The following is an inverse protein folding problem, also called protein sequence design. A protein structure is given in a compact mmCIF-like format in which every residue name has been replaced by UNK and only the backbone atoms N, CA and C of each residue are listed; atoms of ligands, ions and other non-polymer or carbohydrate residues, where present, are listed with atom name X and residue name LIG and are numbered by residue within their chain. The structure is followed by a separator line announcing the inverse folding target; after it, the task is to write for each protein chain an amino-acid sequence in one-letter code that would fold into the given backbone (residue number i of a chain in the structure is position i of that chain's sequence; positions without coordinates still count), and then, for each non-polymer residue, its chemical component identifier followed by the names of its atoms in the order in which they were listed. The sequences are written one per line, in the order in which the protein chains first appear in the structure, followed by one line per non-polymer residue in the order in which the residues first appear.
data_IF_272676680496
#
_entry.id   IF_272676680496
#
_cell.length_a   1.000
_cell.length_b   1.000
_cell.length_c   1.000
_cell.angle_alpha   90.00
_cell.angle_beta   90.00
_cell.angle_gamma   90.00
#
_symmetry.space_group_name_H-M   'P 1'
#
loop_
_entity.id
_entity.type
_entity.pdbx_description
1 polymer ?
#
# COMPACT_ATOMS: atom_id res chain seq x y z
N UNK A 1 0.00 -29.64 13.81
CA UNK A 1 -0.95 -29.35 14.93
C UNK A 1 0.22 -29.56 16.40
N UNK A 2 0.60 -28.14 17.26
CA UNK A 2 1.55 -28.21 17.71
C UNK A 2 0.89 -27.14 19.42
N UNK A 3 0.18 -27.59 20.14
CA UNK A 3 -0.44 -27.13 21.24
C UNK A 3 1.14 -26.43 21.80
N UNK A 4 0.73 -24.91 22.22
CA UNK A 4 1.63 -24.28 23.27
C UNK A 4 0.86 -24.49 24.72
N UNK A 5 1.72 -25.16 25.57
CA UNK A 5 1.08 -25.24 26.93
C UNK A 5 1.93 -23.49 27.67
N UNK A 6 0.92 -23.22 27.94
CA UNK A 6 0.89 -21.83 29.05
C UNK A 6 1.59 -22.56 30.47
N UNK A 7 2.96 -21.96 30.43
CA UNK A 7 3.69 -21.94 31.85
C UNK A 7 3.61 -20.69 32.36
N UNK A 8 2.64 -20.43 33.33
CA UNK A 8 2.67 -19.38 34.31
C UNK A 8 3.85 -19.47 35.29
N UNK A 9 4.62 -18.45 35.29
CA UNK A 9 5.87 -18.23 36.45
C UNK A 9 5.19 -16.59 36.97
N UNK A 10 5.06 -16.41 38.06
CA UNK A 10 4.65 -15.79 39.04
C UNK A 10 6.08 -15.86 39.54
N UNK A 11 6.87 -14.19 38.95
CA UNK A 11 8.25 -13.74 39.71
C UNK A 11 7.70 -11.73 39.58
N UNK A 12 7.91 -11.52 40.86
CA UNK A 12 7.75 -9.89 41.67
C UNK A 12 9.37 -9.14 40.65
N UNK A 13 8.50 -8.05 40.43
CA UNK A 13 9.52 -7.28 39.80
C UNK A 13 10.56 -6.16 40.31
N UNK A 14 11.43 -5.70 41.15
CA UNK A 14 11.87 -4.96 42.00
C UNK A 14 12.27 -3.37 41.37
N UNK A 15 11.87 -2.64 42.25
CA UNK A 15 11.16 -1.26 42.40
C UNK A 15 12.39 -0.30 41.31
N UNK A 16 12.12 0.68 40.88
CA UNK A 16 13.10 1.34 40.01
C UNK A 16 13.74 2.15 40.75
N UNK A 17 14.51 2.51 41.26
CA UNK A 17 15.51 3.68 41.72
C UNK A 17 15.42 4.94 40.61
N UNK A 18 14.47 6.07 41.37
CA UNK A 18 14.99 7.17 40.80
C UNK A 18 16.66 7.71 40.30
N UNK A 19 16.82 8.14 38.90
CA UNK A 19 17.88 9.26 38.33
C UNK A 19 17.26 10.40 37.87
N UNK A 20 17.67 11.13 38.50
CA UNK A 20 17.31 12.78 38.48
C UNK A 20 18.89 13.23 37.70
N UNK A 21 18.63 13.56 36.53
CA UNK A 21 19.22 13.93 35.65
C UNK A 21 19.34 15.41 35.27
N UNK A 22 19.33 16.20 35.26
CA UNK A 22 19.26 17.94 35.07
C UNK A 22 19.74 17.83 33.61
N UNK A 23 18.90 18.03 32.37
CA UNK A 23 19.12 18.34 31.51
C UNK A 23 18.65 19.79 30.89
N UNK A 24 19.55 20.57 30.44
CA UNK A 24 19.36 21.51 30.07
C UNK A 24 18.59 22.12 28.89
N UNK A 25 17.72 22.93 28.68
CA UNK A 25 16.29 22.99 27.73
C UNK A 25 17.42 23.93 26.62
N UNK A 26 17.03 23.71 25.57
CA UNK A 26 17.80 24.52 24.47
C UNK A 26 16.17 25.25 23.75
N UNK A 27 16.58 26.41 23.84
CA UNK A 27 15.07 27.13 23.56
C UNK A 27 15.51 27.73 22.06
N UNK A 28 14.80 27.17 21.12
CA UNK A 28 14.89 27.62 19.59
C UNK A 28 13.82 28.55 19.17
N UNK A 29 14.23 29.65 19.28
CA UNK A 29 13.84 31.26 19.07
C UNK A 29 13.04 31.35 17.67
N UNK A 30 11.91 31.19 17.29
CA UNK A 30 11.10 31.32 15.89
C UNK A 30 11.01 32.20 15.52
N UNK A 31 11.48 32.72 14.71
CA UNK A 31 11.82 34.23 13.72
C UNK A 31 9.93 34.63 13.70
N UNK A 32 9.60 35.86 14.10
CA UNK A 32 8.85 36.25 13.78
C UNK A 32 8.79 37.34 12.30
N UNK A 33 7.88 36.83 11.56
CA UNK A 33 7.37 37.87 10.07
C UNK A 33 6.51 38.55 10.28
N UNK A 34 6.48 39.82 10.53
CA UNK A 34 5.97 41.02 10.14
C UNK A 34 5.17 41.15 8.69
N UNK A 35 4.18 41.16 8.56
CA UNK A 35 3.67 41.96 7.04
C UNK A 35 2.56 40.73 6.71
N UNK A 36 1.61 41.83 6.65
CA UNK A 36 -0.19 41.39 6.36
C UNK A 36 -0.23 40.38 5.19
N UNK A 37 -1.21 39.20 5.65
CA UNK A 37 -2.14 38.35 4.41
C UNK A 37 -2.15 37.09 5.30
N UNK A 38 -3.43 36.61 5.99
CA UNK A 38 -3.70 35.90 7.13
C UNK A 38 -3.63 34.34 6.08
N UNK A 39 -2.61 33.37 6.85
CA UNK A 39 -2.96 32.13 6.25
C UNK A 39 -2.38 31.46 7.35
N UNK A 40 -3.65 31.23 8.40
CA UNK A 40 -3.83 30.61 9.38
C UNK A 40 -3.64 29.31 9.40
N UNK A 41 -2.46 28.46 9.31
CA UNK A 41 -2.41 27.00 9.35
C UNK A 41 -3.05 26.95 10.75
N UNK A 42 -3.71 25.90 10.65
CA UNK A 42 -4.56 25.35 11.33
C UNK A 42 -3.59 24.43 12.57
N UNK A 43 -2.85 24.87 13.68
CA UNK A 43 -2.05 23.90 14.02
C UNK A 43 -3.21 22.86 14.80
N UNK A 44 -2.53 21.69 14.30
CA UNK A 44 -3.60 20.33 15.00
C UNK A 44 -2.90 20.61 16.09
N UNK A 45 -4.11 20.28 17.40
CA UNK A 45 -3.69 20.12 18.65
C UNK A 45 -2.33 19.59 18.91
N UNK A 46 -1.67 19.61 19.68
CA UNK A 46 -0.51 18.95 20.53
C UNK A 46 -1.21 17.83 21.43
N UNK A 47 -1.14 16.39 20.71
CA UNK A 47 -1.79 15.26 21.41
C UNK A 47 -0.80 15.56 22.78
N UNK A 48 -2.46 15.74 23.87
CA UNK A 48 -2.28 15.47 25.29
C UNK A 48 -1.85 13.94 25.76
N UNK A 49 -0.58 14.35 25.95
CA UNK A 49 0.35 13.12 26.10
C UNK A 49 -0.43 12.59 27.63
N UNK A 50 -0.82 13.90 28.72
CA UNK A 50 -1.84 13.01 29.19
C UNK A 50 -2.99 12.21 29.12
N UNK A 51 -3.65 11.69 28.02
CA UNK A 51 -4.67 11.21 27.75
C UNK A 51 -4.84 10.20 26.34
N UNK A 52 -3.30 9.78 26.27
CA UNK A 52 -2.97 8.84 25.14
C UNK A 52 -4.44 8.34 24.30
N UNK A 53 -5.78 7.50 25.10
CA UNK A 53 -6.68 7.07 24.81
C UNK A 53 -7.70 7.42 24.15
N UNK A 54 -7.47 9.22 24.92
CA UNK A 54 -8.42 10.00 24.32
C UNK A 54 -8.42 10.68 22.63
N UNK A 55 -7.05 10.87 22.84
CA UNK A 55 -6.71 11.35 21.65
C UNK A 55 -7.13 10.23 20.40
N UNK A 56 -6.29 9.00 20.77
CA UNK A 56 -6.84 7.72 19.78
C UNK A 56 -8.20 7.47 19.35
N UNK A 57 -9.34 7.42 20.68
CA UNK A 57 -10.83 7.31 20.11
C UNK A 57 -11.48 8.48 19.22
N UNK A 58 -10.51 10.00 19.67
CA UNK A 58 -11.27 11.31 18.67
C UNK A 58 -10.42 10.53 17.35
N UNK A 59 -9.33 10.25 16.71
CA UNK A 59 -8.67 9.46 15.65
C UNK A 59 -9.83 8.40 14.89
N UNK A 60 -10.15 7.78 15.34
CA UNK A 60 -11.12 6.59 15.19
C UNK A 60 -12.22 7.06 15.14
N UNK A 61 -12.91 7.55 15.50
CA UNK A 61 -14.11 8.54 15.46
C UNK A 61 -14.12 9.66 13.97
N UNK A 62 -12.73 10.12 13.80
CA UNK A 62 -13.10 10.73 12.36
C UNK A 62 -12.82 9.36 11.55
N UNK A 63 -11.75 8.76 11.42
CA UNK A 63 -11.38 7.62 10.05
C UNK A 63 -12.88 7.30 9.95
N UNK A 64 -13.87 6.62 10.94
CA UNK A 64 -15.17 6.37 10.90
C UNK A 64 -15.44 6.66 9.28
N UNK A 65 -16.13 8.49 9.48
CA UNK A 65 -16.51 8.70 8.54
C UNK A 65 -15.73 9.41 7.54
N UNK A 66 -14.46 9.06 7.26
CA UNK A 66 -13.75 9.26 5.95
C UNK A 66 -14.04 8.19 5.14
N UNK A 67 -14.69 8.30 3.32
CA UNK A 67 -14.98 7.50 2.54
C UNK A 67 -14.05 8.43 1.19
N UNK A 68 -14.31 7.65 0.31
CA UNK A 68 -13.58 8.12 -0.60
C UNK A 68 -14.97 8.26 -2.10
N UNK A 69 -15.20 9.40 -2.90
CA UNK A 69 -16.22 9.10 -3.69
C UNK A 69 -15.92 8.82 -4.73
N UNK A 70 -16.51 7.85 -5.08
CA UNK A 70 -16.37 7.27 -6.82
C UNK A 70 -17.74 8.24 -7.36
N UNK A 71 -17.35 8.18 -8.85
CA UNK A 71 -18.86 8.86 -9.48
C UNK A 71 -19.76 7.77 -9.83
N UNK A 72 -20.88 8.58 -9.83
CA UNK A 72 -22.14 7.07 -9.96
C UNK A 72 -22.18 6.35 -11.45
N UNK A 73 -21.21 7.02 -12.40
CA UNK A 73 -21.26 6.47 -14.13
C UNK A 73 -19.99 7.35 -14.65
N UNK A 74 -19.33 6.72 -15.58
CA UNK A 74 -18.58 7.19 -16.38
C UNK A 74 -18.91 8.25 -16.92
N UNK A 75 -18.00 9.22 -17.85
CA UNK A 75 -18.96 10.32 -19.01
C UNK A 75 -19.04 9.50 -20.33
N UNK A 76 -19.37 9.65 -21.37
CA UNK A 76 -19.45 9.51 -22.28
C UNK A 76 -17.81 9.28 -23.30
N UNK A 77 -17.36 10.23 -23.11
CA UNK A 77 -15.91 10.45 -23.12
C UNK A 77 -14.93 9.54 -22.57
N UNK A 78 -14.84 9.05 -22.00
CA UNK A 78 -14.26 8.21 -20.49
C UNK A 78 -13.16 7.19 -21.04
N UNK A 79 -11.96 7.05 -21.08
CA UNK A 79 -11.10 5.87 -21.69
C UNK A 79 -11.26 4.84 -21.13
N UNK A 80 -11.01 3.38 -21.83
CA UNK A 80 -11.08 2.53 -21.16
C UNK A 80 -9.11 2.46 -20.92
N UNK A 81 -8.97 2.00 -19.71
CA UNK A 81 -7.97 0.78 -19.34
C UNK A 81 -8.01 -0.02 -18.49
N UNK A 82 -6.67 -0.46 -17.80
CA UNK A 82 -6.43 -1.33 -16.94
C UNK A 82 -5.67 -1.00 -15.54
N UNK A 83 -6.56 -1.43 -14.15
CA UNK A 83 -5.81 -1.14 -13.09
C UNK A 83 -4.96 -2.42 -13.02
N UNK A 84 -3.79 -1.87 -12.47
CA UNK A 84 -2.79 -3.14 -11.90
C UNK A 84 -2.15 -3.16 -10.43
N UNK A 85 -2.97 -3.83 -9.81
CA UNK A 85 -2.19 -3.33 -7.96
C UNK A 85 -1.39 -4.58 -7.73
N UNK A 86 -0.39 -4.25 -7.66
CA UNK A 86 0.65 -5.34 -7.07
C UNK A 86 1.00 -5.25 -5.59
N UNK A 87 0.86 -6.09 -4.81
CA UNK A 87 0.73 -5.86 -2.99
C UNK A 87 1.81 -6.72 -3.22
N UNK A 88 2.95 -6.46 -2.57
CA UNK A 88 4.11 -6.89 -1.93
C UNK A 88 4.50 -7.30 -0.61
N UNK A 89 4.86 -8.48 -0.50
CA UNK A 89 4.89 -9.33 0.70
C UNK A 89 6.10 -9.36 0.97
N UNK A 90 7.66 -8.88 1.39
CA UNK A 90 7.44 -8.22 2.89
C UNK A 90 8.78 -6.43 2.22
N UNK A 91 8.14 -5.15 2.18
CA UNK A 91 8.99 -4.02 1.74
C UNK A 91 8.41 -3.16 2.52
N UNK A 92 9.70 -2.77 3.16
CA UNK A 92 9.18 -0.91 3.88
C UNK A 92 10.97 -0.17 3.00
N UNK A 93 10.46 0.93 3.48
CA UNK A 93 11.37 2.06 3.13
C UNK A 93 12.46 1.36 3.97
N UNK A 94 12.77 1.30 4.99
CA UNK A 94 13.76 0.58 5.85
C UNK A 94 14.57 -0.67 5.11
N UNK A 95 13.70 -1.47 4.61
CA UNK A 95 14.39 -2.58 4.06
C UNK A 95 15.38 -2.10 3.02
N UNK A 96 14.62 -1.45 2.37
CA UNK A 96 15.51 -0.66 0.69
C UNK A 96 16.61 -0.52 1.19
N UNK A 97 16.75 0.48 2.34
CA UNK A 97 17.76 0.85 2.74
C UNK A 97 19.22 -0.08 3.07
N UNK A 98 18.42 -0.78 3.85
CA UNK A 98 19.37 -1.96 4.04
C UNK A 98 20.51 -2.75 3.24
N UNK A 99 19.14 -2.86 2.24
CA UNK A 99 20.01 -3.87 0.86
C UNK A 99 20.42 -2.44 -0.27
N UNK A 100 20.32 -1.48 -0.13
CA UNK A 100 20.90 -0.22 -0.72
C UNK A 100 20.34 -0.03 -2.59
N UNK A 101 18.97 -1.01 -2.44
CA UNK A 101 17.69 -0.71 -3.60
C UNK A 101 17.00 0.30 -3.85
N UNK A 102 17.05 1.55 -2.95
CA UNK A 102 16.27 3.01 -2.81
C UNK A 102 16.05 3.38 -4.33
N UNK A 103 17.74 2.83 -4.82
CA UNK A 103 17.91 4.00 -6.42
C UNK A 103 17.89 2.91 -7.57
N UNK A 104 17.14 1.62 -7.20
CA UNK A 104 16.85 0.85 -8.04
C UNK A 104 16.16 1.32 -9.58
N UNK A 105 16.10 1.54 -11.06
CA UNK A 105 15.60 1.72 -11.94
C UNK A 105 14.02 1.77 -11.62
N UNK A 106 13.68 0.50 -10.98
CA UNK A 106 11.88 0.68 -11.14
C UNK A 106 11.36 1.57 -10.33
N UNK A 107 12.09 2.44 -9.28
CA UNK A 107 11.17 3.10 -8.40
C UNK A 107 11.43 5.01 -9.47
N UNK A 108 12.75 5.29 -9.70
CA UNK A 108 12.64 6.56 -11.01
C UNK A 108 11.99 6.40 -12.02
N UNK A 109 11.02 5.24 -12.74
CA UNK A 109 10.17 5.28 -13.57
C UNK A 109 8.98 5.56 -13.02
N UNK A 110 8.21 5.12 -12.07
CA UNK A 110 7.22 5.87 -10.91
C UNK A 110 6.73 7.20 -11.89
N UNK A 111 5.85 7.74 -11.87
CA UNK A 111 5.01 8.73 -12.08
C UNK A 111 4.95 9.63 -10.64
N UNK A 112 4.64 9.47 -9.58
CA UNK A 112 4.20 9.23 -8.39
C UNK A 112 4.62 8.76 -7.22
N UNK A 113 5.48 8.84 -6.53
CA UNK A 113 5.67 8.28 -4.97
C UNK A 113 5.32 8.78 -3.55
N UNK A 114 4.79 8.31 -3.07
CA UNK A 114 4.46 8.55 -1.51
C UNK A 114 5.29 8.33 -0.43
N UNK A 115 6.12 9.12 -0.32
CA UNK A 115 7.45 8.78 0.56
C UNK A 115 6.69 8.83 2.10
N UNK A 116 5.57 8.93 2.77
CA UNK A 116 5.50 8.64 3.91
C UNK A 116 3.79 8.13 3.82
N UNK A 117 3.74 6.99 3.36
CA UNK A 117 2.96 6.00 3.39
C UNK A 117 3.00 4.94 4.30
N UNK A 118 1.73 5.04 5.32
CA UNK A 118 1.57 3.86 6.53
C UNK A 118 0.73 2.93 5.70
N UNK A 119 1.06 1.30 5.62
CA UNK A 119 0.34 0.76 5.99
C UNK A 119 -0.52 -0.09 7.40
N UNK A 120 -0.06 0.67 8.05
CA UNK A 120 -0.87 0.65 9.63
C UNK A 120 -1.15 -0.93 9.67
N UNK A 121 -0.30 -1.40 9.53
CA UNK A 121 -0.42 -3.13 10.28
C UNK A 121 1.16 -3.58 9.77
N UNK A 122 1.59 -5.11 10.42
CA UNK A 122 2.99 -5.94 10.20
C UNK A 122 3.12 -7.29 9.59
N UNK A 123 1.32 -7.59 9.03
CA UNK A 123 0.95 -8.93 8.61
C UNK A 123 0.14 -8.86 7.31
N UNK A 124 0.31 -9.90 6.80
CA UNK A 124 -0.48 -9.64 4.97
C UNK A 124 -1.83 -9.52 4.98
N UNK A 125 -2.19 -10.66 5.77
CA UNK A 125 -3.87 -10.86 5.77
C UNK A 125 -4.53 -9.04 6.71
N UNK A 126 -4.17 -8.81 7.02
CA UNK A 126 -4.88 -6.92 7.79
C UNK A 126 -4.23 -6.11 6.55
N UNK A 127 -3.16 -6.59 6.17
CA UNK A 127 -2.78 -5.26 5.04
C UNK A 127 -3.17 -5.42 3.98
N UNK A 128 -3.56 -6.68 3.25
CA UNK A 128 -5.08 -7.17 1.87
C UNK A 128 -6.03 -6.59 2.58
N UNK A 129 -6.70 -6.58 3.34
CA UNK A 129 -8.25 -6.65 3.94
C UNK A 129 -8.32 -5.11 3.98
N UNK A 130 -7.15 -3.80 4.67
CA UNK A 130 -6.97 -2.60 4.72
C UNK A 130 -6.63 -1.69 3.29
N UNK A 131 -6.07 -2.76 2.03
CA UNK A 131 -5.97 -2.33 1.13
C UNK A 131 -7.43 -2.51 0.23
N UNK A 132 -8.18 -3.23 0.16
CA UNK A 132 -9.02 -3.93 -0.53
C UNK A 132 -10.21 -3.15 0.04
N UNK A 133 -10.20 -2.62 1.66
CA UNK A 133 -11.18 -1.72 1.68
C UNK A 133 -11.01 -0.12 2.13
N UNK A 134 -9.56 0.27 0.60
CA UNK A 134 -9.04 1.47 0.75
C UNK A 134 -10.17 2.31 0.53
N UNK A 135 -11.49 2.59 0.00
CA UNK A 135 -12.94 3.90 0.36
C UNK A 135 -13.60 3.68 1.44
N UNK A 136 -12.72 3.42 2.37
CA UNK A 136 -12.97 4.14 3.59
C UNK A 136 -12.11 4.12 4.66
N UNK A 137 -11.88 5.01 5.58
CA UNK A 137 -11.20 5.80 6.69
C UNK A 137 -9.95 3.85 7.27
N UNK A 138 -9.67 4.40 7.70
CA UNK A 138 -8.57 2.81 8.38
C UNK A 138 -9.30 2.40 9.86
N UNK A 139 -9.90 0.97 9.83
CA UNK A 139 -10.45 0.95 11.36
C UNK A 139 -9.01 0.59 11.94
N UNK A 140 -9.63 0.47 13.03
CA UNK A 140 -8.65 -0.41 14.57
C UNK A 140 -8.43 -1.97 14.03
N UNK A 141 -6.92 -2.63 14.53
CA UNK A 141 -7.15 -3.74 14.35
C UNK A 141 -7.97 -4.74 14.61
N UNK A 142 -8.86 -4.30 15.96
CA UNK A 142 -9.85 -5.16 16.59
C UNK A 142 -11.11 -5.26 15.72
N UNK A 143 -11.44 -4.03 15.09
CA UNK A 143 -12.83 -4.03 14.32
C UNK A 143 -12.60 -3.85 12.64
N UNK A 144 -11.80 -4.55 12.26
CA UNK A 144 -11.02 -4.46 10.90
C UNK A 144 -11.55 -6.02 10.19
N UNK A 145 -12.05 -7.33 11.41
CA UNK A 145 -12.19 -8.18 10.53
C UNK A 145 -14.25 -7.89 10.92
N UNK A 146 -14.44 -7.24 11.23
CA UNK A 146 -16.35 -7.03 11.11
C UNK A 146 -16.72 -6.06 9.77
N UNK A 147 -18.14 -6.65 9.58
CA UNK A 147 -18.14 -6.14 8.49
C UNK A 147 -18.37 -5.12 7.79
N UNK A 148 -17.72 -4.06 6.85
CA UNK A 148 -18.54 -2.97 6.01
C UNK A 148 -19.17 -2.13 5.57
N UNK A 149 -19.66 -1.22 4.79
CA UNK A 149 -20.26 -0.64 3.92
C UNK A 149 -19.85 -1.63 2.83
N UNK A 150 -20.56 -1.97 1.83
CA UNK A 150 -20.50 -1.96 0.30
C UNK A 150 -18.97 -0.86 -0.53
N UNK A 151 -19.57 0.48 0.27
CA UNK A 151 -18.85 1.20 -0.61
C UNK A 151 -17.08 1.47 0.21
N UNK A 152 -17.01 0.69 1.09
CA UNK A 152 -15.72 0.42 1.38
C UNK A 152 -14.82 -0.35 0.45
N UNK A 153 -15.19 -0.94 -0.04
CA UNK A 153 -14.63 -1.88 -1.19
C UNK A 153 -14.21 -1.22 -2.76
N UNK A 154 -12.85 -1.18 -2.54
CA UNK A 154 -12.09 0.05 -3.63
C UNK A 154 -12.26 -1.12 -5.21
N UNK A 155 -12.77 -2.52 -4.97
CA UNK A 155 -12.65 -3.20 -6.59
C UNK A 155 -14.41 -3.48 -7.03
N UNK A 156 -15.05 -2.89 -5.51
CA UNK A 156 -16.55 -2.95 -5.93
C UNK A 156 -16.95 -1.72 -6.34
N UNK A 157 -16.63 -0.47 -5.68
CA UNK A 157 -16.59 0.54 -6.61
C UNK A 157 -16.33 0.82 -7.85
N UNK A 158 -14.81 0.30 -8.38
CA UNK A 158 -14.40 -0.16 -9.67
C UNK A 158 -15.49 -0.95 -10.61
N UNK A 159 -15.55 -1.98 -10.05
CA UNK A 159 -16.71 -2.73 -11.08
C UNK A 159 -18.10 -2.45 -11.40
N UNK A 160 -18.67 -1.14 -10.43
CA UNK A 160 -19.96 -0.37 -10.66
C UNK A 160 -19.48 0.48 -11.73
N UNK A 161 -18.63 0.72 -12.27
CA UNK A 161 -17.91 1.26 -13.17
C UNK A 161 -17.44 0.72 -14.15
N UNK A 162 -17.77 -0.63 -14.23
CA UNK A 162 -17.56 -1.47 -15.64
C UNK A 162 -16.02 -2.12 -15.78
N UNK A 163 -15.39 -1.77 -14.88
CA UNK A 163 -13.96 -3.02 -14.55
C UNK A 163 -13.79 -3.92 -14.16
N UNK A 164 -13.51 -4.53 -15.30
CA UNK A 164 -13.68 -6.16 -14.43
C UNK A 164 -12.56 -6.60 -13.49
N UNK A 165 -13.20 -6.91 -12.17
CA UNK A 165 -12.39 -7.89 -11.77
C UNK A 165 -11.29 -8.95 -11.59
N UNK A 166 -10.45 -8.86 -11.65
CA UNK A 166 -9.54 -9.87 -11.99
C UNK A 166 -8.54 -9.94 -10.48
N UNK A 167 -8.17 -11.13 -10.46
CA UNK A 167 -7.37 -12.17 -9.18
C UNK A 167 -6.05 -12.76 -9.40
N UNK A 168 -4.83 -12.18 -9.01
CA UNK A 168 -3.60 -12.86 -9.46
C UNK A 168 -2.93 -13.50 -8.08
N UNK A 169 -2.21 -14.19 -7.73
CA UNK A 169 -1.21 -14.94 -7.24
C UNK A 169 -0.24 -15.26 -7.69
N UNK A 170 1.37 -15.49 -6.63
CA UNK A 170 2.31 -16.20 -7.45
C UNK A 170 2.34 -17.19 -6.21
N UNK A 171 1.37 -17.46 -5.35
CA UNK A 171 1.35 -18.37 -4.58
C UNK A 171 0.12 -18.95 -4.29
N UNK A 172 -0.45 -20.37 -3.91
CA UNK A 172 -1.48 -20.83 -3.57
C UNK A 172 -2.52 -19.83 -3.10
N UNK A 173 -1.97 -19.36 -2.21
CA UNK A 173 -3.08 -18.54 -1.34
C UNK A 173 -3.96 -19.47 -0.03
N UNK A 174 -3.17 -20.44 0.15
CA UNK A 174 -3.71 -21.36 1.25
C UNK A 174 -3.12 -20.94 2.63
N UNK A 175 -1.54 -20.44 2.57
CA UNK A 175 -0.96 -20.23 3.92
C UNK A 175 -1.53 -18.96 4.27
N UNK A 176 -2.13 -19.06 6.11
CA UNK A 176 -2.90 -18.44 6.55
C UNK A 176 -3.88 -18.25 6.46
N UNK A 177 -4.46 -18.95 5.17
CA UNK A 177 -5.98 -18.87 4.39
C UNK A 177 -6.49 -17.56 3.78
N UNK A 178 -5.05 -17.07 3.33
CA UNK A 178 -4.57 -15.83 2.88
C UNK A 178 -5.94 -15.30 1.65
N UNK A 179 -6.18 -16.67 0.77
CA UNK A 179 -7.22 -16.70 -0.51
C UNK A 179 -8.71 -16.51 0.12
N UNK A 180 -8.78 -17.34 1.37
CA UNK A 180 -10.33 -16.93 2.14
C UNK A 180 -10.52 -15.66 2.42
N UNK A 181 -9.31 -14.98 3.65
CA UNK A 181 -9.71 -13.90 3.60
C UNK A 181 -9.53 -12.91 2.46
N UNK A 182 -9.11 -12.45 1.10
CA UNK A 182 -9.41 -11.80 0.46
C UNK A 182 -10.95 -12.04 -0.34
N UNK A 183 -11.76 -13.31 -0.18
CA UNK A 183 -12.94 -13.69 -0.55
C UNK A 183 -14.00 -12.84 0.34
N UNK A 184 -13.71 -13.14 1.80
CA UNK A 184 -14.07 -13.52 2.86
C UNK A 184 -14.46 -11.70 3.69
N UNK A 185 -13.56 -11.01 3.82
CA UNK A 185 -13.02 -9.70 4.02
C UNK A 185 -12.69 -8.60 2.85
N UNK A 186 -12.14 -8.92 1.55
CA UNK A 186 -11.82 -8.26 0.83
C UNK A 186 -13.08 -8.38 0.01
N UNK A 187 -13.73 -9.33 -0.65
CA UNK A 187 -15.04 -9.23 -1.10
C UNK A 187 -14.57 -9.17 -2.51
N UNK A 188 -13.46 -9.86 -2.70
CA UNK A 188 -12.92 -10.29 -4.21
C UNK A 188 -13.60 -11.54 -4.53
N UNK A 189 -14.45 -11.65 -5.38
CA UNK A 189 -15.48 -12.54 -6.45
C UNK A 189 -14.39 -13.26 -7.51
N UNK A 190 -13.93 -13.01 -8.47
CA UNK A 190 -13.35 -13.24 -9.23
C UNK A 190 -12.76 -14.47 -8.95
N UNK A 191 -12.22 -15.20 -10.40
CA UNK A 191 -11.15 -16.47 -9.84
C UNK A 191 -10.32 -16.65 -9.99
N UNK A 192 -9.25 -17.31 -9.06
CA UNK A 192 -7.61 -16.87 -9.25
C UNK A 192 -7.20 -17.17 -10.78
N UNK A 193 -6.67 -16.38 -11.45
CA UNK A 193 -5.76 -16.63 -13.03
C UNK A 193 -5.17 -17.68 -12.83
N UNK A 194 -5.06 -18.62 -13.65
CA UNK A 194 -3.76 -19.43 -13.83
C UNK A 194 -2.90 -19.83 -13.66
N UNK A 195 -2.08 -20.58 -12.44
CA UNK A 195 -0.24 -20.31 -12.36
C UNK A 195 0.03 -21.52 -13.55
N UNK A 196 -0.97 -22.63 -13.58
CA UNK A 196 -0.35 -23.77 -14.82
C UNK A 196 0.59 -23.74 -15.46
N UNK A 197 1.54 -24.23 -15.94
CA UNK A 197 3.07 -23.93 -16.65
C UNK A 197 3.55 -22.50 -16.19
N UNK A 198 3.42 -21.87 -15.35
CA UNK A 198 4.61 -20.98 -15.09
C UNK A 198 5.35 -21.91 -13.89
N UNK A 199 6.56 -21.29 -14.34
CA UNK A 199 8.20 -21.46 -13.30
C UNK A 199 7.82 -21.14 -12.17
N UNK A 200 8.31 -21.92 -11.42
CA UNK A 200 8.49 -21.98 -10.06
C UNK A 200 9.81 -21.31 -9.76
N UNK A 201 10.05 -20.23 -8.86
CA UNK A 201 10.92 -19.59 -8.48
C UNK A 201 11.87 -19.68 -7.35
N UNK A 202 10.94 -19.35 -6.54
CA UNK A 202 11.41 -20.15 -5.09
C UNK A 202 10.44 -21.12 -4.66
N UNK A 203 10.66 -21.91 -3.27
CA UNK A 203 9.53 -22.78 -2.66
C UNK A 203 9.68 -21.68 -1.43
N UNK A 204 8.30 -21.57 -0.71
CA UNK A 204 7.97 -20.99 0.67
C UNK A 204 8.05 -21.68 1.71
N UNK A 205 8.11 -21.09 2.73
CA UNK A 205 8.71 -21.82 4.05
C UNK A 205 7.95 -22.68 4.49
N UNK A 206 6.65 -23.07 3.91
CA UNK A 206 5.52 -24.29 4.26
C UNK A 206 5.92 -24.93 2.65
N UNK A 207 6.86 -24.73 2.18
CA UNK A 207 6.95 -25.50 0.74
C UNK A 207 6.22 -25.57 -0.20
N UNK A 208 5.41 -24.76 -0.12
CA UNK A 208 4.54 -24.91 -1.88
C UNK A 208 5.36 -23.72 -2.63
N UNK A 209 5.46 -23.86 -3.58
CA UNK A 209 5.23 -23.02 -5.01
C UNK A 209 5.51 -21.63 -5.01
N UNK A 210 6.30 -20.61 -4.93
CA UNK A 210 6.11 -19.27 -5.54
C UNK A 210 6.70 -18.96 -6.92
N UNK A 211 5.62 -18.77 -7.64
CA UNK A 211 5.47 -18.96 -9.32
C UNK A 211 6.68 -17.57 -9.59
N UNK A 212 7.09 -17.45 -10.86
CA UNK A 212 7.72 -16.20 -11.86
C UNK A 212 6.94 -15.29 -11.83
N UNK A 213 7.24 -14.06 -10.86
CA UNK A 213 6.43 -13.01 -11.52
C UNK A 213 6.39 -11.82 -12.78
N UNK A 214 7.22 -12.36 -13.36
CA UNK A 214 7.18 -11.84 -14.75
C UNK A 214 6.44 -12.55 -15.85
N UNK A 215 6.71 -14.30 -15.66
CA UNK A 215 5.82 -14.83 -16.57
C UNK A 215 4.35 -14.80 -16.32
N UNK A 216 3.87 -14.65 -14.80
CA UNK A 216 3.02 -14.17 -14.42
C UNK A 216 2.39 -13.00 -15.30
N UNK A 217 2.79 -12.12 -14.86
CA UNK A 217 3.10 -10.01 -15.38
C UNK A 217 2.32 -10.28 -16.87
N UNK A 218 3.18 -10.90 -17.91
CA UNK A 218 3.29 -11.12 -18.82
C UNK A 218 2.24 -11.86 -19.79
N UNK A 219 1.51 -13.21 -18.87
CA UNK A 219 0.76 -13.59 -19.38
C UNK A 219 -0.57 -12.66 -18.78
N UNK A 220 -0.66 -12.41 -17.93
CA UNK A 220 -1.94 -11.28 -17.79
C UNK A 220 -1.57 -10.16 -18.88
N UNK A 221 -0.75 -9.78 -19.18
CA UNK A 221 -0.40 -8.40 -20.04
C UNK A 221 -0.91 -9.42 -21.65
N UNK A 222 -0.82 -10.14 -21.95
CA UNK A 222 -0.99 -11.29 -23.39
C UNK A 222 -2.72 -11.52 -23.23
N UNK A 223 -3.11 -11.81 -22.12
CA UNK A 223 -4.58 -11.96 -21.77
C UNK A 223 -5.63 -10.43 -22.15
N UNK A 224 -4.84 -9.21 -21.50
CA UNK A 224 -5.30 -7.80 -21.67
C UNK A 224 -5.29 -7.63 -23.06
N UNK A 225 -4.22 -8.26 -24.04
CA UNK A 225 -4.06 -7.77 -25.41
C UNK A 225 -4.96 -8.40 -26.27
N UNK A 226 -5.43 -9.54 -25.86
CA UNK A 226 -6.40 -10.42 -26.66
C UNK A 226 -7.95 -10.29 -25.85
N UNK A 227 -8.11 -9.52 -24.76
CA UNK A 227 -9.37 -9.09 -24.15
C UNK A 227 -9.91 -7.76 -24.94
N UNK A 228 -9.25 -7.31 -26.16
CA UNK A 228 -9.61 -6.02 -26.87
C UNK A 228 -9.45 -4.64 -25.49
N UNK A 229 -10.02 -3.46 -25.78
CA UNK A 229 -9.88 -2.51 -25.27
C UNK A 229 -11.03 -2.28 -23.66
N UNK A 230 -10.99 -3.13 -23.46
CA UNK A 230 -12.30 -3.42 -22.38
C UNK A 230 -11.46 -2.53 -20.64
N UNK A 231 -12.39 -1.98 -19.72
CA UNK A 231 -11.76 -1.62 -18.51
C UNK A 231 -11.59 -3.09 -17.63
N UNK A 232 -10.17 -3.42 -17.00
CA UNK A 232 -10.06 -4.64 -15.90
C UNK A 232 -9.53 -3.89 -14.88
N UNK A 233 -9.45 -4.16 -13.35
CA UNK A 233 -9.52 -4.30 -12.27
C UNK A 233 -8.62 -5.33 -11.69
N UNK A 234 -7.25 -5.58 -11.86
CA UNK A 234 -6.69 -6.48 -11.28
C UNK A 234 -5.58 -6.38 -9.55
N UNK A 235 -6.27 -7.42 -8.88
CA UNK A 235 -5.36 -7.30 -7.44
C UNK A 235 -4.03 -8.65 -7.60
N UNK A 236 -2.64 -8.37 -7.74
CA UNK A 236 -1.85 -8.95 -7.88
C UNK A 236 -1.09 -8.94 -6.31
N UNK A 237 -1.30 -10.17 -5.46
CA UNK A 237 -0.86 -10.40 -4.55
C UNK A 237 1.02 -11.06 -4.80
N UNK A 238 2.13 -10.90 -4.55
CA UNK A 238 3.71 -11.53 -4.40
C UNK A 238 4.33 -11.40 -3.24
N UNK A 239 5.09 -12.74 -3.14
CA UNK A 239 5.49 -13.49 -1.63
C UNK A 239 6.80 -13.87 -1.77
N UNK A 240 7.97 -13.19 -2.69
CA UNK A 240 9.18 -13.36 -3.10
C UNK A 240 9.79 -13.11 -1.54
N UNK A 241 9.76 -12.14 -1.34
CA UNK A 241 10.27 -11.03 -0.35
C UNK A 241 9.93 -11.56 1.10
N UNK A 242 8.92 -12.88 1.42
CA UNK A 242 8.32 -13.46 2.41
C UNK A 242 9.72 -13.84 3.31
N UNK A 243 9.84 -13.95 4.48
CA UNK A 243 10.87 -14.94 5.62
C UNK A 243 10.68 -16.36 5.47
N UNK A 244 11.69 -17.25 5.10
CA UNK A 244 11.99 -18.65 5.25
C UNK A 244 11.68 -19.25 4.08
N UNK A 245 11.36 -18.51 2.77
CA UNK A 245 11.50 -18.71 1.52
C UNK A 245 12.78 -19.00 1.15
N UNK A 246 13.14 -20.39 0.08
CA UNK A 246 14.08 -20.96 0.15
C UNK A 246 14.08 -20.64 -1.56
N UNK A 247 15.22 -20.68 -2.56
CA UNK A 247 15.89 -21.18 -3.84
C UNK A 247 15.12 -22.58 -3.45
N UNK A 248 14.65 -23.09 -5.04
CA UNK A 248 14.11 -24.13 -5.80
C UNK A 248 15.23 -25.26 -5.51
N UNK A 249 15.30 -26.49 -4.61
CA UNK A 249 16.21 -27.02 -4.22
C UNK A 249 17.11 -26.86 -3.57
N UNK A 250 16.62 -25.83 -2.67
CA UNK A 250 17.41 -25.43 -1.55
C UNK A 250 16.59 -25.87 -0.12
N UNK A 251 17.30 -26.40 0.72
CA UNK A 251 16.71 -26.75 2.25
C UNK A 251 17.23 -25.15 3.30
N UNK A 252 17.94 -24.70 2.88
CA UNK A 252 18.34 -23.15 3.42
C UNK A 252 17.43 -21.63 3.05
N UNK A 253 16.97 -20.94 3.67
CA UNK A 253 16.00 -19.85 3.31
C UNK A 253 17.41 -19.15 2.56
N UNK A 254 16.38 -18.57 1.72
CA UNK A 254 17.40 -17.94 1.07
C UNK A 254 17.32 -15.72 1.36
N UNK A 255 18.71 -15.61 0.99
CA UNK A 255 18.74 -13.97 1.60
C UNK A 255 18.06 -13.07 0.75
N UNK A 256 17.59 -12.45 1.58
CA UNK A 256 16.40 -10.79 1.21
C UNK A 256 17.38 -10.45 -0.05
N UNK A 257 18.52 -9.84 0.35
CA UNK A 257 19.11 -8.79 -0.92
C UNK A 257 18.74 -9.19 -2.75
N UNK A 258 19.17 -11.03 -3.08
CA UNK A 258 19.37 -11.41 -4.39
C UNK A 258 17.78 -11.75 -4.63
N UNK A 259 17.07 -11.69 -3.59
CA UNK A 259 14.80 -11.62 -3.92
C UNK A 259 14.57 -10.69 -4.58
N UNK A 260 15.19 -9.71 -3.31
CA UNK A 260 14.75 -8.33 -3.57
C UNK A 260 15.01 -7.24 -5.24
N UNK A 261 16.47 -8.10 -5.30
CA UNK A 261 16.60 -7.52 -6.98
C UNK A 261 16.41 -8.49 -7.88
N UNK A 262 16.25 -9.41 -7.83
CA UNK A 262 15.36 -10.11 -8.87
C UNK A 262 13.91 -9.50 -8.91
N UNK A 263 13.18 -9.76 -8.22
CA UNK A 263 11.78 -8.78 -8.27
C UNK A 263 11.75 -7.49 -8.60
N UNK A 264 12.33 -6.34 -8.00
CA UNK A 264 12.54 -5.24 -8.71
C UNK A 264 12.96 -4.86 -10.45
N UNK A 265 14.08 -6.01 -10.57
CA UNK A 265 14.06 -6.37 -12.53
C UNK A 265 13.36 -6.83 -12.83
N UNK A 266 12.59 -7.94 -12.19
CA UNK A 266 10.99 -8.13 -12.87
C UNK A 266 10.00 -7.47 -13.15
N UNK A 267 9.14 -6.72 -12.25
CA UNK A 267 8.75 -5.43 -12.25
C UNK A 267 9.26 -4.26 -13.10
N UNK A 268 10.54 -3.83 -13.25
CA UNK A 268 11.42 -3.00 -14.02
C UNK A 268 10.76 -3.22 -15.71
N UNK A 269 11.17 -4.85 -15.70
CA UNK A 269 11.40 -5.57 -17.18
C UNK A 269 10.03 -5.50 -17.68
N UNK A 270 9.19 -5.86 -16.45
CA UNK A 270 7.40 -5.61 -17.29
C UNK A 270 7.07 -4.58 -17.39
N UNK A 271 7.82 -3.32 -16.57
CA UNK A 271 7.00 -1.71 -17.12
C UNK A 271 7.51 -1.84 -18.22
N UNK A 272 8.76 -2.14 -18.52
CA UNK A 272 8.98 -1.97 -20.50
C UNK A 272 8.16 -2.45 -21.21
N UNK A 273 7.55 -3.95 -20.99
CA UNK A 273 6.76 -4.77 -22.07
C UNK A 273 5.52 -3.63 -21.94
N UNK A 274 4.90 -3.21 -20.81
CA UNK A 274 3.67 -2.57 -21.18
C UNK A 274 4.07 -1.42 -21.61
N UNK A 275 5.04 -0.39 -21.82
CA UNK A 275 5.24 0.86 -22.56
C UNK A 275 5.17 0.01 -24.02
N UNK A 276 5.86 -0.94 -24.69
CA UNK A 276 6.01 -1.44 -25.71
C UNK A 276 4.43 -1.73 -26.36
N UNK A 277 4.10 -2.52 -25.02
CA UNK A 277 2.46 -3.07 -25.49
C UNK A 277 1.54 -2.35 -26.40
N UNK A 278 1.56 -0.44 -25.91
CA UNK A 278 1.06 0.42 -26.15
C UNK A 278 -0.49 0.89 -25.48
N UNK A 279 -0.41 -0.45 -24.57
CA UNK A 279 -1.56 -0.35 -23.66
C UNK A 279 -1.74 0.58 -22.92
N UNK A 280 -2.80 1.72 -22.18
CA UNK A 280 -3.13 1.59 -21.16
C UNK A 280 -3.34 1.46 -19.79
N UNK A 281 -2.32 1.53 -19.02
CA UNK A 281 -2.47 0.48 -17.69
C UNK A 281 -1.85 1.73 -16.29
N UNK A 282 -2.70 1.39 -15.63
CA UNK A 282 -2.38 2.37 -14.29
C UNK A 282 -1.53 1.23 -13.39
N UNK A 283 -0.21 1.22 -13.21
CA UNK A 283 -0.21 0.31 -12.02
C UNK A 283 0.18 0.86 -10.83
N UNK A 284 -0.13 0.48 -10.03
CA UNK A 284 0.43 0.99 -8.45
C UNK A 284 0.91 -0.37 -7.82
N UNK A 285 2.31 -0.26 -7.58
CA UNK A 285 2.84 -1.11 -6.18
C UNK A 285 2.82 -0.46 -4.84
N UNK A 286 2.56 -1.36 -4.04
CA UNK A 286 1.42 -0.90 -2.34
C UNK A 286 2.13 -1.87 -1.95
N UNK A 287 3.36 -1.80 -0.95
CA UNK A 287 3.70 -3.51 -0.53
C UNK A 287 2.67 -3.27 1.28
N UNK A 288 2.55 -4.63 1.62
CA UNK A 288 1.41 -5.01 2.75
C UNK A 288 2.62 -4.09 3.82
N UNK A 289 3.71 -4.62 4.08
CA UNK A 289 4.47 -4.05 5.31
C UNK A 289 6.32 -4.78 5.07
N UNK A 290 6.76 -4.02 5.60
CA UNK A 290 8.54 -4.25 6.19
C UNK A 290 8.49 -5.66 6.19
N UNK A 291 9.75 -6.83 5.87
CA UNK A 291 10.54 -7.40 6.48
C UNK A 291 11.04 -7.04 7.71
N UNK A 292 11.65 -6.40 7.98
CA UNK A 292 12.02 -5.67 9.74
C UNK A 292 13.51 -6.62 9.24
N UNK A 293 14.31 -5.96 8.38
CA UNK A 293 15.60 -6.39 8.24
C UNK A 293 16.32 -5.97 9.17
N UNK A 294 15.78 -4.91 9.51
CA UNK A 294 16.90 -3.77 11.06
C UNK A 294 15.67 -3.77 12.33
N UNK A 295 16.39 -4.45 13.26
CA UNK A 295 15.92 -4.07 14.44
C UNK A 295 15.39 -2.94 14.64
N UNK A 296 14.54 -2.52 15.75
CA UNK A 296 14.24 -1.26 16.13
C UNK A 296 14.31 -0.71 17.63
N UNK A 297 14.22 -0.11 18.53
CA UNK A 297 14.89 0.13 20.10
C UNK A 297 13.37 -1.01 21.06
N UNK A 298 12.57 -1.51 20.06
CA UNK A 298 11.51 -2.36 20.62
C UNK A 298 11.33 -3.57 20.77
N UNK A 299 12.07 -3.93 19.13
CA UNK A 299 12.22 -5.27 18.79
C UNK A 299 13.54 -5.92 18.23
N UNK A 300 13.52 -6.60 18.16
CA UNK A 300 15.15 -7.21 17.33
C UNK A 300 14.96 -7.60 15.83
N UNK A 301 15.98 -7.49 14.92
CA UNK A 301 15.56 -7.88 13.54
C UNK A 301 15.20 -8.99 13.28
N UNK A 302 13.81 -9.33 12.56
CA UNK A 302 13.54 -10.73 11.74
C UNK A 302 11.62 -10.35 13.08
N UNK A 303 11.52 -9.69 13.45
CA UNK A 303 10.35 -9.27 14.89
C UNK A 303 9.40 -8.36 14.05
N UNK A 304 8.27 -8.43 14.15
CA UNK A 304 7.15 -7.76 13.57
C UNK A 304 5.74 -7.37 14.06
N UNK A 305 6.23 -8.48 15.76
CA UNK A 305 4.96 -8.13 16.45
C UNK A 305 4.17 -6.49 17.01
N UNK A 306 5.37 -5.50 16.95
CA UNK A 306 5.02 -4.36 17.01
C UNK A 306 5.05 -3.73 15.66
N UNK A 307 4.20 -2.98 14.95
CA UNK A 307 4.12 -2.14 13.97
C UNK A 307 4.56 -0.70 13.80
N UNK A 308 5.77 -0.72 13.96
CA UNK A 308 6.68 0.12 14.05
C UNK A 308 6.96 0.78 12.96
N UNK A 309 7.63 2.09 12.52
CA UNK A 309 7.59 3.04 11.19
C UNK A 309 8.23 1.84 10.46
N UNK A 310 9.38 1.02 10.89
CA UNK A 310 10.75 0.21 9.66
C UNK A 310 9.70 -0.36 9.44
N UNK A 311 8.08 -1.32 9.66
CA UNK A 311 7.54 -1.93 9.06
C UNK A 311 6.73 -1.47 8.16
N UNK A 312 5.96 -0.28 9.04
CA UNK A 312 4.69 0.05 8.41
C UNK A 312 5.11 1.09 7.85
N UNK A 313 6.33 1.74 7.15
CA UNK A 313 6.72 2.81 6.34
C UNK A 313 7.32 2.13 4.73
N UNK A 314 5.98 2.13 4.51
CA UNK A 314 5.90 1.36 2.75
C UNK A 314 6.32 2.32 1.64
N UNK A 315 7.39 1.75 0.69
CA UNK A 315 7.50 2.51 -0.31
C UNK A 315 6.01 2.45 -1.62
N UNK A 316 5.38 3.05 -1.85
CA UNK A 316 3.91 3.10 -2.65
C UNK A 316 4.55 4.26 -4.23
N UNK A 317 4.34 3.46 -5.47
CA UNK A 317 4.66 3.99 -6.39
C UNK A 317 3.24 3.77 -7.11
N UNK A 318 3.01 4.86 -8.29
CA UNK A 318 2.49 4.55 -9.09
C UNK A 318 2.59 5.12 -10.72
N UNK A 319 2.69 3.99 -11.44
CA UNK A 319 3.14 4.24 -12.92
C UNK A 319 2.12 4.27 -13.79
N UNK A 320 1.73 5.39 -15.06
CA UNK A 320 0.84 5.67 -15.75
C UNK A 320 1.59 5.54 -16.68
N UNK A 321 0.98 4.28 -17.57
CA UNK A 321 1.49 3.67 -19.09
C UNK A 321 0.50 3.95 -20.13
N UNK A 322 0.88 4.20 -21.02
CA UNK A 322 -0.04 4.40 -22.92
C UNK A 322 -0.27 6.04 -22.81
N UNK A 323 0.02 6.66 -21.52
CA UNK A 323 -0.32 8.59 -21.62
C UNK A 323 0.09 9.10 -22.70
N UNK A 324 -0.97 9.78 -23.53
CA UNK A 324 -0.57 10.94 -24.42
C UNK A 324 0.60 12.10 -24.51
N UNK A 325 0.55 12.54 -22.66
CA UNK A 325 1.61 13.51 -22.21
C UNK A 325 2.09 12.32 -21.05
N UNK A 326 2.73 11.88 -20.97
CA UNK A 326 3.62 11.20 -20.21
C UNK A 326 4.41 12.28 -19.17
N UNK A 327 4.36 11.84 -17.67
CA UNK A 327 5.53 12.82 -16.61
C UNK A 327 6.79 13.04 -17.21
N UNK A 328 7.25 13.63 -16.95
CA UNK A 328 8.93 14.10 -17.49
C UNK A 328 9.47 14.17 -16.15
N UNK A 329 11.06 13.58 -15.97
CA UNK A 329 12.12 13.77 -14.85
C UNK A 329 11.46 12.56 -13.70
N UNK A 330 11.69 12.90 -12.70
CA UNK A 330 11.53 12.04 -11.66
C UNK A 330 10.24 12.22 -10.99
N UNK A 331 10.21 11.35 -10.11
CA UNK A 331 8.72 10.70 -9.42
C UNK A 331 8.47 11.95 -9.07
N UNK A 332 6.60 12.44 -9.26
CA UNK A 332 6.33 13.50 -8.03
C UNK A 332 6.26 12.99 -6.57
N UNK A 333 6.83 13.33 -5.84
CA UNK A 333 6.88 12.93 -4.31
C UNK A 333 5.93 13.31 -3.53
N UNK A 334 5.01 12.67 -2.95
CA UNK A 334 3.87 13.28 -1.84
C UNK A 334 4.23 13.43 -0.42
N UNK A 335 4.87 14.08 0.20
CA UNK A 335 5.76 14.15 1.22
C UNK A 335 4.64 13.89 2.71
N UNK A 336 3.44 14.27 2.36
CA UNK A 336 2.28 14.21 3.61
C UNK A 336 2.06 12.94 4.01
N UNK A 337 2.10 12.70 5.16
CA UNK A 337 1.27 11.42 5.49
C UNK A 337 -0.25 10.63 4.89
N UNK A 338 -0.09 9.39 4.33
CA UNK A 338 -0.79 9.18 3.59
C UNK A 338 -0.87 7.38 3.76
N UNK A 339 -2.61 6.84 3.70
CA UNK A 339 -2.95 5.51 3.53
C UNK A 339 -3.17 5.10 2.41
N UNK A 340 -4.16 4.05 2.60
CA UNK A 340 -4.98 3.72 1.68
C UNK A 340 -5.92 4.36 0.86
N UNK A 341 -6.72 5.57 1.98
CA UNK A 341 -8.05 5.74 1.42
C UNK A 341 -6.57 6.88 0.61
N UNK A 342 -5.91 7.33 0.45
CA UNK A 342 -5.38 8.62 -0.35
C UNK A 342 -4.83 7.59 -1.93
N UNK A 343 -4.57 6.37 -1.29
CA UNK A 343 -4.88 5.31 -2.89
C UNK A 343 -6.07 5.11 -3.28
N UNK A 344 -6.98 5.27 -2.50
CA UNK A 344 -8.18 4.84 -3.65
C UNK A 344 -8.71 6.31 -3.92
N UNK A 345 -8.27 7.76 -3.13
CA UNK A 345 -8.91 8.93 -4.00
C UNK A 345 -8.54 9.20 -4.91
N UNK A 346 -6.69 8.53 -5.37
CA UNK A 346 -5.86 8.82 -6.40
C UNK A 346 -7.19 8.17 -7.33
N UNK A 347 -7.62 6.77 -7.17
CA UNK A 347 -7.86 5.86 -8.00
C UNK A 347 -9.13 6.22 -8.71
N UNK A 348 -9.88 6.98 -7.69
CA UNK A 348 -11.00 7.49 -8.24
C UNK A 348 -11.30 9.00 -8.87
N UNK A 349 -10.04 9.23 -9.15
CA UNK A 349 -9.67 10.34 -10.16
C UNK A 349 -9.05 9.93 -11.39
N UNK A 350 -8.62 9.20 -11.17
CA UNK A 350 -8.32 8.32 -12.88
C UNK A 350 -9.75 7.45 -13.31
N UNK A 351 -10.24 6.84 -12.74
CA UNK A 351 -11.76 6.23 -13.52
C UNK A 351 -11.80 6.46 -14.48
N UNK A 352 -12.25 7.92 -15.09
CA UNK A 352 -12.20 8.13 -16.46
C UNK A 352 -11.23 7.69 -17.26
N UNK A 353 -10.18 7.81 -17.15
CA UNK A 353 -9.05 7.26 -17.89
C UNK A 353 -8.71 8.55 -18.65
N UNK A 354 -9.03 9.89 -18.95
CA UNK A 354 -8.61 10.99 -19.40
C UNK A 354 -7.30 10.94 -19.69
N UNK A 355 -6.57 11.15 -18.18
CA UNK A 355 -5.10 11.36 -18.26
C UNK A 355 -4.68 10.97 -19.29
N UNK A 356 -4.92 9.71 -20.06
CA UNK A 356 -4.42 8.32 -21.49
C UNK A 356 -4.12 9.58 -22.48
N UNK A 357 -5.42 10.57 -22.33
CA UNK A 357 -5.62 11.07 -23.59
C UNK A 357 -5.45 12.73 -23.75
N UNK A 358 -5.80 12.92 -22.59
CA UNK A 358 -4.87 14.72 -22.67
C UNK A 358 -3.99 15.28 -23.17
N UNK A 359 -3.50 16.30 -23.74
CA UNK A 359 -2.75 16.89 -24.02
C UNK A 359 -1.56 17.17 -22.98
N UNK A 360 -2.31 17.40 -22.03
CA UNK A 360 -1.19 17.89 -20.89
C UNK A 360 -2.06 17.69 -19.40
N UNK A 361 -1.33 17.67 -18.77
CA UNK A 361 -1.69 16.73 -17.04
C UNK A 361 -1.55 17.28 -15.80
N UNK A 362 -2.61 17.99 -15.36
CA UNK A 362 -2.43 18.46 -13.99
C UNK A 362 -1.99 17.88 -13.11
N UNK A 363 -0.55 17.26 -12.79
CA UNK A 363 -0.28 16.68 -11.69
C UNK A 363 -0.27 16.99 -10.46
N UNK A 364 -0.90 18.65 -10.35
CA UNK A 364 -0.80 18.91 -8.73
C UNK A 364 -2.28 18.60 -8.73
N UNK A 365 -3.07 18.81 -9.72
CA UNK A 365 -4.22 19.07 -9.18
C UNK A 365 -4.95 17.32 -9.05
N UNK A 366 -4.01 16.53 -9.59
CA UNK A 366 -4.74 14.95 -9.74
C UNK A 366 -4.13 14.73 -8.09
N UNK A 367 -3.24 15.06 -7.53
CA UNK A 367 -2.57 14.91 -6.33
C UNK A 367 -2.99 15.48 -5.57
N UNK A 368 -3.67 16.40 -5.18
CA UNK A 368 -4.32 17.58 -4.74
C UNK A 368 -5.38 16.64 -3.39
N UNK A 369 -5.17 16.80 -2.31
CA UNK A 369 -6.14 16.31 -1.33
C UNK A 369 -5.58 14.50 -1.21
N UNK A 370 -4.86 13.94 -1.87
CA UNK A 370 -4.34 13.07 -1.43
C UNK A 370 -3.11 13.62 -0.25
N UNK A 371 -2.69 14.72 -0.10
CA UNK A 371 -1.78 16.03 0.92
C UNK A 371 -2.78 16.20 2.37
N UNK A 372 -3.79 15.81 2.21
CA UNK A 372 -4.69 16.91 3.81
C UNK A 372 -5.82 15.74 4.21
N UNK A 373 -6.07 15.61 5.00
CA UNK A 373 -7.67 15.47 5.87
C UNK A 373 -8.79 16.93 5.18
N UNK A 374 -9.48 16.48 4.03
CA UNK A 374 -10.78 17.43 4.12
C UNK A 374 -11.23 18.12 5.45
N UNK A 375 -11.05 19.16 6.06
CA UNK A 375 -11.80 19.70 6.91
C UNK A 375 -13.16 19.90 6.36
N UNK A 376 -14.22 19.74 7.09
CA UNK A 376 -15.56 19.47 7.07
C UNK A 376 -16.31 20.59 6.25
N UNK A 377 -17.22 20.93 4.80
CA UNK A 377 -17.61 21.85 4.51
C UNK A 377 -18.12 22.72 5.94
N UNK A 378 -17.59 24.43 5.51
CA UNK A 378 -18.41 24.79 6.29
C UNK A 378 -19.29 25.12 6.24
N UNK A 379 -20.62 24.78 7.17
CA UNK A 379 -21.82 24.75 6.82
C UNK A 379 -22.37 26.43 6.79
N UNK A 380 -22.36 26.70 5.89
CA UNK A 380 -22.78 28.31 5.37
C UNK A 380 -24.49 28.57 6.35
N UNK A 381 -24.79 28.74 7.30
CA UNK A 381 -25.87 29.09 7.96
C UNK A 381 -26.79 30.32 6.67
N UNK A 382 -27.37 30.02 6.53
CA UNK A 382 -27.95 31.60 5.82
C UNK A 382 -29.03 32.32 7.09
N UNK A 383 -28.61 33.67 6.87
CA UNK A 383 -29.18 34.66 7.60
C UNK A 383 -30.31 34.99 7.43
#
# INVERSE_FOLDING_TARGET
VAQYRQHRRTGSLPAARDLHGRGRRRQYAGHVCAGGGGCSAGRQPAADQRQPDGYLNQFYEREKGRTTAFPASLPADAQPFDLLVINICSLAWADMDAVNLQNHPLWSKMDIMFDNFNSATAYSGPAAIRLLRASCGQLSHRDLYQPVNQQCYLFDNLAKLGFKEQLMLDHSGVFGNFLKELREQGDMQAPLMSQAGIGNELTSFDGEPIYNDLELLTRWLDQQQKGGDGRTATFFNVIPLHDGNRFVGSNKSADYPPRAQKLFDQLNTFLDQLEKSGRKVVVVIVPEHGAALVGDKMQMSGLRDIPSPNITHTPVGIKLVGMKAPHQGSPLQIKTPSSYLALSELVSRLVDGKVFSEPSVDWQALTQGCRRPRSSPKTTTPS
#
